data_IF_831977746342
#
_entry.id   IF_831977746342
#
_cell.length_a   1.000
_cell.length_b   1.000
_cell.length_c   1.000
_cell.angle_alpha   90.00
_cell.angle_beta   90.00
_cell.angle_gamma   90.00
#
_symmetry.space_group_name_H-M   'P 1'
#
loop_
_entity.id
_entity.type
_entity.pdbx_description
1 polymer ?
#
# COMPACT_ATOMS: atom_id res chain seq x y z
N UNK A 1 -4.24 8.31 -6.32
CA UNK A 1 -4.73 8.32 -7.72
C UNK A 1 -3.80 7.70 -8.77
N UNK A 2 -3.16 8.79 -8.99
CA UNK A 2 -1.61 9.21 -10.01
C UNK A 2 -0.78 7.56 -10.06
N UNK A 3 -0.41 7.47 -9.01
CA UNK A 3 0.34 6.18 -8.97
C UNK A 3 -0.44 4.53 -8.95
N UNK A 4 -1.72 4.74 -8.58
CA UNK A 4 -2.48 3.62 -8.30
C UNK A 4 -2.46 3.43 -10.24
N UNK A 5 -2.79 4.32 -10.53
CA UNK A 5 -3.14 4.06 -12.04
C UNK A 5 -2.23 3.89 -12.96
N UNK A 6 -0.78 4.34 -12.45
CA UNK A 6 0.17 4.38 -13.27
C UNK A 6 0.98 2.40 -13.16
N UNK A 7 0.56 1.82 -12.05
CA UNK A 7 0.90 0.56 -11.55
C UNK A 7 -0.37 -0.06 -12.13
N UNK A 8 -1.79 0.15 -12.58
CA UNK A 8 -2.74 -0.48 -13.00
C UNK A 8 -2.00 -0.70 -14.58
N UNK A 9 -1.12 0.88 -15.45
CA UNK A 9 -1.32 0.67 -17.12
C UNK A 9 -0.05 -0.05 -17.24
N UNK A 10 1.10 -0.13 -16.34
CA UNK A 10 2.63 -0.29 -16.68
C UNK A 10 3.58 -1.04 -15.87
N UNK A 11 2.59 -1.71 -14.80
CA UNK A 11 2.92 -2.43 -13.64
C UNK A 11 4.13 -2.62 -12.93
N UNK A 12 4.81 -1.19 -12.47
CA UNK A 12 5.69 -0.74 -12.07
C UNK A 12 5.10 0.19 -11.06
N UNK A 13 5.89 -0.14 -9.99
CA UNK A 13 5.86 0.74 -8.51
C UNK A 13 6.65 1.99 -8.71
N UNK A 14 5.95 3.74 -9.26
CA UNK A 14 6.92 4.91 -9.16
C UNK A 14 6.65 5.40 -7.86
N UNK A 15 7.51 6.16 -7.48
CA UNK A 15 7.53 7.02 -6.29
C UNK A 15 7.23 8.35 -6.89
N UNK A 16 7.73 8.69 -8.39
CA UNK A 16 7.48 10.25 -8.81
C UNK A 16 6.02 10.12 -10.26
N UNK A 17 5.15 10.58 -9.91
CA UNK A 17 4.33 11.10 -11.26
C UNK A 17 4.58 11.62 -12.11
N UNK A 18 5.86 11.06 -13.25
CA UNK A 18 6.21 11.85 -14.48
C UNK A 18 5.13 10.94 -15.63
N UNK A 19 4.20 11.89 -15.85
CA UNK A 19 2.70 11.55 -17.09
C UNK A 19 3.58 11.51 -18.05
N UNK A 20 3.84 10.85 -18.92
CA UNK A 20 3.75 10.45 -20.55
C UNK A 20 2.27 10.94 -20.90
N UNK A 21 1.89 12.46 -20.75
CA UNK A 21 0.88 12.53 -20.66
C UNK A 21 -0.26 13.50 -19.72
N UNK A 22 0.29 14.71 -19.51
CA UNK A 22 0.22 16.73 -18.49
C UNK A 22 -1.27 16.42 -18.89
N UNK A 23 -2.12 15.89 -19.73
CA UNK A 23 -2.98 16.16 -19.96
C UNK A 23 -4.55 15.44 -19.68
N UNK A 24 -4.14 14.27 -18.69
CA UNK A 24 -5.13 13.64 -18.31
C UNK A 24 -5.80 14.04 -17.10
N UNK A 25 -4.92 15.15 -15.93
CA UNK A 25 -5.62 15.47 -14.81
C UNK A 25 -6.36 17.29 -14.72
N UNK A 26 -7.10 17.52 -14.48
CA UNK A 26 -7.68 18.78 -14.66
C UNK A 26 -8.61 19.32 -13.46
N UNK A 27 -8.27 19.86 -12.68
CA UNK A 27 -8.86 20.27 -11.18
C UNK A 27 -9.02 21.85 -11.63
N UNK A 28 -10.59 21.34 -10.93
CA UNK A 28 -11.41 22.74 -11.02
C UNK A 28 -12.22 23.26 -9.93
N UNK A 29 -11.60 24.31 -9.64
CA UNK A 29 -12.55 24.58 -7.90
C UNK A 29 -13.89 25.53 -8.48
N UNK A 30 -14.80 25.02 -7.70
CA UNK A 30 -16.28 25.63 -7.52
C UNK A 30 -16.57 25.88 -6.24
N UNK A 31 -16.96 27.10 -6.20
CA UNK A 31 -17.28 27.70 -5.02
C UNK A 31 -16.94 28.29 -4.13
N UNK A 32 -16.54 29.22 -3.51
CA UNK A 32 -15.90 29.96 -2.20
C UNK A 32 -16.13 28.73 -1.22
N UNK A 33 -15.16 28.31 -0.03
CA UNK A 33 -15.00 27.29 0.87
C UNK A 33 -15.33 25.84 0.39
N UNK A 34 -15.39 25.57 -0.67
CA UNK A 34 -14.55 24.12 -1.04
C UNK A 34 -14.00 23.90 -2.06
N UNK A 35 -13.23 23.12 -2.43
CA UNK A 35 -12.54 22.64 -3.39
C UNK A 35 -12.92 21.66 -3.97
N UNK A 36 -13.09 21.27 -5.41
CA UNK A 36 -13.38 20.06 -5.71
C UNK A 36 -11.98 19.18 -6.79
N UNK A 37 -11.82 18.81 -6.27
CA UNK A 37 -10.33 18.15 -7.75
C UNK A 37 -10.77 17.16 -8.47
N UNK A 38 -11.72 17.25 -9.64
CA UNK A 38 -11.77 15.76 -10.43
C UNK A 38 -10.44 15.39 -11.10
N UNK A 39 -10.40 14.20 -10.86
CA UNK A 39 -9.22 13.23 -11.68
C UNK A 39 -10.27 12.22 -12.68
N UNK A 40 -10.23 12.64 -13.84
CA UNK A 40 -10.42 11.19 -14.85
C UNK A 40 -9.17 10.45 -15.56
N UNK A 41 -9.19 9.33 -15.36
CA UNK A 41 -8.17 8.36 -15.65
C UNK A 41 -8.63 8.02 -17.13
N UNK A 42 -8.07 7.42 -18.26
CA UNK A 42 -8.42 6.76 -19.23
C UNK A 42 -7.60 5.47 -19.49
N UNK A 43 -8.17 4.45 -19.61
CA UNK A 43 -7.28 3.60 -19.26
C UNK A 43 -6.99 2.59 -20.85
N UNK A 44 -6.19 3.11 -21.58
CA UNK A 44 -6.40 2.16 -22.68
C UNK A 44 -5.11 1.02 -23.28
N UNK A 45 -6.43 -0.01 -23.54
CA UNK A 45 -6.09 -1.85 -23.72
C UNK A 45 -4.67 -1.93 -22.63
N UNK A 46 -4.79 -2.02 -21.51
CA UNK A 46 -3.83 -2.64 -20.46
C UNK A 46 -3.77 -4.11 -20.60
N UNK A 47 -1.90 -4.47 -20.62
CA UNK A 47 -1.39 -5.40 -20.60
C UNK A 47 -1.74 -6.24 -18.89
N UNK A 48 -1.96 -5.83 -17.81
CA UNK A 48 -2.14 -6.24 -16.55
C UNK A 48 -4.00 -6.68 -16.41
N UNK A 49 -4.43 -5.88 -17.29
CA UNK A 49 -5.95 -6.54 -17.14
C UNK A 49 -5.61 -7.74 -17.94
N UNK A 50 -5.12 -7.60 -19.23
CA UNK A 50 -5.13 -8.87 -19.82
C UNK A 50 -4.27 -10.04 -19.43
N UNK A 51 -3.43 -9.88 -18.78
CA UNK A 51 -2.50 -10.88 -17.92
C UNK A 51 -3.32 -11.32 -17.10
N UNK A 52 -4.55 -10.56 -15.98
CA UNK A 52 -4.87 -11.17 -15.03
C UNK A 52 -6.29 -11.70 -15.49
N UNK A 53 -6.63 -11.30 -16.20
CA UNK A 53 -8.26 -11.45 -16.91
C UNK A 53 -7.54 -12.48 -17.93
N UNK A 54 -6.45 -12.82 -18.38
CA UNK A 54 -6.33 -13.85 -19.13
C UNK A 54 -7.16 -15.62 -19.13
N UNK A 55 -8.25 -15.76 -17.57
CA UNK A 55 -8.67 -16.75 -17.56
C UNK A 55 -10.53 -15.86 -17.58
N UNK A 56 -11.13 -14.96 -17.77
CA UNK A 56 -11.95 -14.45 -17.52
C UNK A 56 -12.37 -13.93 -18.56
N UNK A 57 -13.25 -14.03 -19.51
CA UNK A 57 -13.27 -13.58 -20.90
C UNK A 57 -14.45 -12.33 -21.03
N UNK A 58 -13.92 -11.65 -22.02
CA UNK A 58 -14.52 -10.16 -22.34
C UNK A 58 -14.31 -9.32 -20.82
N UNK A 59 -13.48 -7.64 -21.31
CA UNK A 59 -13.37 -6.98 -20.53
C UNK A 59 -14.29 -6.02 -20.95
N UNK A 60 -15.12 -5.73 -19.33
CA UNK A 60 -16.31 -4.65 -20.06
C UNK A 60 -15.99 -3.07 -18.76
N UNK A 61 -16.31 -2.36 -19.22
CA UNK A 61 -15.31 -0.79 -18.45
C UNK A 61 -15.86 -0.90 -16.81
N UNK A 62 -16.97 -1.50 -16.52
CA UNK A 62 -17.20 -1.49 -15.27
C UNK A 62 -16.11 -2.40 -14.22
N UNK A 63 -16.34 -3.49 -14.74
CA UNK A 63 -15.13 -4.45 -14.19
C UNK A 63 -13.63 -3.67 -13.79
N UNK A 64 -12.87 -3.20 -14.71
CA UNK A 64 -11.68 -1.61 -14.84
C UNK A 64 -12.03 -1.02 -14.04
N UNK A 65 -13.31 -0.23 -13.43
CA UNK A 65 -13.75 0.72 -13.18
C UNK A 65 -13.66 0.74 -11.68
N UNK A 66 -14.12 -1.13 -10.98
CA UNK A 66 -14.36 -1.44 -9.81
C UNK A 66 -12.98 -1.98 -9.36
N UNK A 67 -12.10 -2.52 -10.19
CA UNK A 67 -10.83 -2.97 -10.07
C UNK A 67 -9.94 -2.06 -9.50
N UNK A 68 -9.86 -0.85 -10.19
CA UNK A 68 -9.20 0.80 -9.92
C UNK A 68 -9.45 1.36 -8.55
N UNK A 69 -10.70 1.64 -8.15
CA UNK A 69 -11.20 2.07 -7.46
C UNK A 69 -11.09 0.88 -6.13
N UNK A 70 -11.14 -0.35 -6.04
CA UNK A 70 -10.83 -0.82 -4.90
C UNK A 70 -9.17 -0.92 -4.77
N UNK A 71 -8.71 -1.23 -5.52
CA UNK A 71 -7.16 -0.98 -5.34
C UNK A 71 -6.48 0.25 -5.28
N UNK A 72 -7.45 1.25 -5.22
CA UNK A 72 -7.13 2.87 -4.54
C UNK A 72 -7.70 2.71 -3.08
N UNK A 73 -8.53 2.35 -2.98
CA UNK A 73 -9.62 2.17 -1.59
C UNK A 73 -8.09 1.41 -0.49
N UNK A 74 -7.80 0.11 -1.23
CA UNK A 74 -6.57 -0.59 -0.20
C UNK A 74 -5.63 -0.01 0.15
N UNK A 75 -5.16 1.09 -0.95
CA UNK A 75 -3.57 1.69 -1.05
C UNK A 75 -3.80 2.92 0.02
N UNK A 76 -4.96 3.15 0.08
CA UNK A 76 -5.23 4.67 0.90
C UNK A 76 -5.60 4.09 2.63
N UNK A 77 -6.34 3.12 2.50
CA UNK A 77 -7.33 2.27 4.31
C UNK A 77 -5.88 1.99 4.19
N UNK A 78 -4.38 1.36 3.88
CA UNK A 78 -3.43 0.68 4.20
C UNK A 78 -2.18 1.92 4.98
N UNK A 79 -2.31 3.00 4.46
CA UNK A 79 -1.46 4.38 4.34
C UNK A 79 -2.33 4.88 5.98
N UNK A 80 -3.65 4.35 6.13
CA UNK A 80 -4.37 5.23 7.06
C UNK A 80 -4.84 4.01 8.44
N UNK A 81 -3.42 2.73 8.48
CA UNK A 81 -3.83 1.67 9.68
C UNK A 81 -5.05 0.84 9.37
N UNK A 82 -5.62 1.08 7.99
CA UNK A 82 -6.89 -0.09 8.19
C UNK A 82 -6.97 -1.51 7.67
N UNK A 83 -6.80 -2.33 7.97
CA UNK A 83 -6.80 -3.46 6.88
C UNK A 83 -8.64 -3.35 6.40
N UNK A 84 -8.22 -3.34 5.56
CA UNK A 84 -9.57 -3.55 4.21
C UNK A 84 -9.46 -4.73 3.14
N UNK A 85 -9.92 -5.95 3.24
CA UNK A 85 -10.20 -7.04 2.89
C UNK A 85 -10.83 -6.14 1.25
N UNK A 86 -9.84 -6.87 0.11
CA UNK A 86 -10.42 -6.32 -1.08
C UNK A 86 -12.25 -6.61 -1.56
N UNK A 87 -13.00 -5.71 -2.18
CA UNK A 87 -14.28 -6.14 -2.41
C UNK A 87 -14.31 -7.49 -3.61
N UNK A 88 -13.22 -6.92 -4.83
CA UNK A 88 -12.96 -7.47 -5.99
C UNK A 88 -11.93 -8.74 -5.94
N UNK A 89 -12.27 -10.02 -6.44
CA UNK A 89 -11.61 -10.91 -6.39
C UNK A 89 -10.46 -10.70 -7.50
N UNK A 90 -10.27 -9.50 -8.17
CA UNK A 90 -9.08 -9.20 -9.59
C UNK A 90 -8.07 -8.88 -8.23
N UNK A 91 -8.13 -8.08 -7.27
CA UNK A 91 -7.38 -6.93 -6.45
C UNK A 91 -7.11 -8.20 -5.33
N UNK A 92 -7.77 -9.23 -4.66
CA UNK A 92 -7.63 -10.82 -4.44
C UNK A 92 -6.54 -11.23 -5.16
N UNK A 93 -6.64 -11.57 -6.46
CA UNK A 93 -5.63 -12.33 -7.33
C UNK A 93 -4.25 -11.97 -7.43
N UNK A 94 -4.09 -9.97 -7.28
CA UNK A 94 -3.52 -9.23 -7.73
C UNK A 94 -2.93 -9.34 -6.34
N UNK A 95 -3.10 -9.40 -5.33
CA UNK A 95 -2.12 -9.59 -3.91
C UNK A 95 -1.55 -10.67 -4.07
N UNK A 96 -1.86 -11.91 -4.23
CA UNK A 96 -1.69 -13.07 -4.19
C UNK A 96 -0.63 -13.01 -4.84
N UNK A 97 -0.20 -12.80 -6.17
CA UNK A 97 0.84 -12.93 -7.27
C UNK A 97 1.96 -11.97 -7.06
N UNK A 98 1.30 -10.35 -6.48
CA UNK A 98 2.46 -9.61 -6.60
C UNK A 98 1.93 -8.69 -5.29
N UNK A 99 1.89 -9.39 -5.07
CA UNK A 99 1.36 -8.68 -3.05
C UNK A 99 2.56 -7.54 -2.54
N UNK A 100 4.01 -7.94 -3.00
CA UNK A 100 5.10 -6.80 -2.84
C UNK A 100 4.94 -5.93 -3.27
N UNK A 101 4.33 -5.71 -4.88
CA UNK A 101 4.13 -4.84 -5.36
C UNK A 101 3.23 -3.42 -4.76
N UNK A 102 2.25 -4.30 -4.36
CA UNK A 102 1.27 -3.38 -3.91
C UNK A 102 1.67 -2.77 -2.62
N UNK A 103 2.50 -3.69 -1.45
CA UNK A 103 3.02 -3.31 -0.27
C UNK A 103 4.20 -1.69 -0.60
N UNK A 104 4.92 -2.34 -1.95
CA UNK A 104 5.55 -0.77 -2.60
C UNK A 104 4.69 0.26 -2.82
N UNK A 105 3.51 0.31 -3.62
CA UNK A 105 2.72 0.88 -4.52
C UNK A 105 1.72 1.85 -2.63
N UNK A 106 2.00 1.21 -1.52
CA UNK A 106 1.18 1.77 -0.42
C UNK A 106 2.13 2.59 0.20
N UNK A 107 3.67 2.20 -0.42
CA UNK A 107 4.68 3.11 0.19
C UNK A 107 4.81 3.88 -0.36
N UNK A 108 4.89 3.79 -1.78
CA UNK A 108 4.99 4.82 -2.89
C UNK A 108 3.88 6.35 -2.46
N UNK A 109 2.72 5.61 -2.20
CA UNK A 109 1.85 6.88 -1.65
C UNK A 109 2.06 7.72 -0.41
N UNK A 110 2.80 6.95 0.49
CA UNK A 110 2.18 7.26 1.69
C UNK A 110 2.65 9.11 1.71
N UNK A 111 3.65 9.66 0.98
CA UNK A 111 4.08 11.04 1.01
C UNK A 111 3.01 11.91 0.36
N UNK A 112 2.63 11.02 -0.09
CA UNK A 112 0.95 12.29 -0.87
C UNK A 112 -0.12 12.16 0.05
N UNK A 113 -0.42 10.92 1.14
CA UNK A 113 -1.55 10.96 1.99
C UNK A 113 -0.92 11.81 2.46
N UNK A 114 0.49 11.96 3.41
CA UNK A 114 0.31 13.30 4.53
C UNK A 114 0.53 14.40 3.87
N UNK A 115 1.07 14.68 2.92
CA UNK A 115 1.07 16.10 2.33
C UNK A 115 -0.59 16.33 2.09
N UNK A 116 -1.42 15.69 1.90
CA UNK A 116 -2.96 16.07 1.90
C UNK A 116 -3.17 15.99 2.96
N UNK A 117 -2.86 15.45 4.02
CA UNK A 117 -3.36 15.27 5.80
C UNK A 117 -2.85 17.34 6.07
N UNK A 118 -1.73 17.64 5.45
CA UNK A 118 -1.30 18.78 6.35
C UNK A 118 -1.72 20.05 5.85
N UNK A 119 -2.76 20.21 5.31
CA UNK A 119 -4.16 21.16 5.37
C UNK A 119 -4.98 21.28 6.27
N UNK A 120 -5.19 19.74 6.85
CA UNK A 120 -6.19 19.43 7.60
C UNK A 120 -6.00 20.01 8.96
N UNK A 121 -6.68 21.40 9.52
CA UNK A 121 -6.74 22.47 10.53
C UNK A 121 -5.43 23.30 10.26
N UNK A 122 -5.22 23.34 8.83
CA UNK A 122 -4.94 24.72 8.75
C UNK A 122 -5.58 25.97 7.35
N UNK A 123 -6.70 25.28 7.18
CA UNK A 123 -7.80 25.52 6.22
C UNK A 123 -9.10 24.66 5.65
N UNK A 124 -8.51 23.10 5.83
CA UNK A 124 -10.06 22.54 5.98
C UNK A 124 -10.14 21.61 7.08
N UNK A 125 -11.07 21.41 7.38
CA UNK A 125 -11.41 20.22 8.34
C UNK A 125 -11.84 18.92 7.98
N UNK A 126 -12.01 19.01 6.76
CA UNK A 126 -11.93 17.82 6.16
C UNK A 126 -12.00 17.37 4.86
N UNK A 127 -11.36 16.40 4.72
CA UNK A 127 -11.32 16.20 2.96
C UNK A 127 -11.68 14.89 2.45
N UNK A 128 -12.51 14.84 2.06
CA UNK A 128 -14.09 13.66 1.11
C UNK A 128 -12.90 13.13 -0.23
N UNK A 129 -12.56 11.92 -0.07
CA UNK A 129 -11.90 11.25 -1.25
C UNK A 129 -13.56 10.60 -2.30
N UNK A 130 -13.97 10.84 -3.39
CA UNK A 130 -14.97 10.64 -3.63
C UNK A 130 -14.12 9.35 -5.01
N UNK A 131 -14.89 8.10 -5.31
CA UNK A 131 -15.04 7.13 -6.65
C UNK A 131 -16.28 7.37 -6.84
N UNK A 132 -16.07 8.35 -8.32
CA UNK A 132 -17.75 8.05 -8.42
C UNK A 132 -18.71 8.55 -7.94
N UNK A 133 -19.97 7.90 -7.23
CA UNK A 133 -20.49 8.22 -6.54
C UNK A 133 -20.56 8.02 -4.76
N UNK A 134 -19.33 7.04 -4.75
CA UNK A 134 -18.96 6.90 -3.68
C UNK A 134 -18.20 7.11 -2.54
N UNK A 135 -18.03 7.80 -1.39
CA UNK A 135 -16.75 8.12 -0.43
C UNK A 135 -15.74 6.69 -0.03
N UNK A 136 -14.42 7.05 -1.05
CA UNK A 136 -13.17 5.96 -1.12
C UNK A 136 -12.73 5.77 0.69
N UNK A 137 -12.68 7.05 1.23
CA UNK A 137 -12.47 7.79 2.72
C UNK A 137 -12.35 9.41 2.79
N UNK A 138 -12.19 9.27 4.31
CA UNK A 138 -12.44 10.80 4.55
C UNK A 138 -11.30 11.28 5.66
N UNK A 139 -10.58 12.36 5.64
CA UNK A 139 -9.41 12.75 6.06
C UNK A 139 -10.01 13.44 7.19
N UNK A 140 -9.69 13.35 8.47
CA UNK A 140 -9.92 14.54 9.47
C UNK A 140 -8.46 14.70 10.72
N UNK A 141 -8.86 15.00 11.35
CA UNK A 141 -8.35 15.46 12.59
C UNK A 141 -7.51 14.16 13.08
N UNK A 142 -8.21 12.95 13.09
CA UNK A 142 -7.97 11.41 13.68
C UNK A 142 -6.91 11.20 12.59
N UNK A 143 -7.29 10.86 11.71
CA UNK A 143 -6.51 10.34 10.33
C UNK A 143 -5.20 11.28 10.18
N UNK A 144 -5.00 12.43 9.87
CA UNK A 144 -4.41 13.31 10.48
C UNK A 144 -2.82 13.34 11.31
N UNK A 145 -3.66 12.61 12.90
CA UNK A 145 -2.60 12.76 13.84
C UNK A 145 -2.10 11.54 13.62
N UNK A 146 -2.78 10.04 12.72
CA UNK A 146 -2.84 9.34 12.80
C UNK A 146 -1.50 9.47 11.66
N UNK A 147 -1.65 9.85 10.44
CA UNK A 147 -0.58 10.14 9.33
C UNK A 147 0.58 11.13 9.82
N UNK A 148 0.91 11.94 10.25
CA UNK A 148 1.98 12.51 11.04
C UNK A 148 2.66 12.57 12.17
N UNK A 149 1.95 11.77 12.97
CA UNK A 149 3.26 11.49 14.44
C UNK A 149 3.32 10.45 14.00
N UNK A 150 4.94 9.83 14.09
CA UNK A 150 5.20 8.85 14.16
C UNK A 150 6.22 8.94 15.61
N UNK A 151 5.78 7.78 16.53
CA UNK A 151 6.93 7.81 17.71
C UNK A 151 7.82 6.56 17.05
N UNK A 152 9.22 6.86 17.05
CA UNK A 152 10.35 5.92 16.74
C UNK A 152 10.33 4.81 17.72
N UNK A 153 10.27 3.75 17.97
CA UNK A 153 10.72 2.88 18.80
C UNK A 153 11.93 2.16 18.42
N UNK A 154 13.13 2.67 19.33
CA UNK A 154 14.61 2.39 18.27
C UNK A 154 14.79 1.43 19.09
N UNK A 155 14.18 0.84 19.76
CA UNK A 155 14.52 -0.64 20.25
C UNK A 155 14.67 -1.57 19.37
N UNK A 156 15.74 -2.44 19.69
CA UNK A 156 15.75 -3.82 18.32
C UNK A 156 15.04 -4.88 19.12
N UNK A 157 13.82 -5.07 18.14
CA UNK A 157 13.17 -6.28 18.83
C UNK A 157 13.48 -7.33 17.86
N UNK A 158 13.32 -8.55 18.63
CA UNK A 158 13.65 -9.51 17.74
C UNK A 158 12.41 -10.88 17.90
N UNK A 159 11.74 -10.87 16.71
CA UNK A 159 10.29 -11.68 16.49
C UNK A 159 10.54 -12.65 15.37
N UNK A 160 9.66 -13.76 15.57
CA UNK A 160 9.00 -14.93 14.50
C UNK A 160 8.19 -14.12 13.80
N UNK A 161 8.27 -13.91 12.40
CA UNK A 161 7.32 -13.52 11.74
C UNK A 161 7.06 -14.87 10.21
N UNK A 162 5.65 -14.82 9.37
CA UNK A 162 5.48 -15.02 8.32
C UNK A 162 5.45 -13.97 7.41
N UNK A 163 5.89 -14.21 6.46
CA UNK A 163 6.40 -12.99 5.32
C UNK A 163 5.13 -13.39 4.44
N UNK A 164 4.19 -12.39 4.22
CA UNK A 164 2.88 -12.39 3.54
C UNK A 164 3.04 -11.50 2.52
N UNK A 165 4.10 -10.49 2.14
CA UNK A 165 4.36 -9.90 0.78
C UNK A 165 5.86 -9.04 1.12
N UNK A 166 6.89 -9.83 -0.25
CA UNK A 166 8.02 -9.05 -0.42
C UNK A 166 8.36 -8.79 -1.73
N UNK A 167 8.90 -7.28 -1.53
CA UNK A 167 9.11 -7.18 -3.16
C UNK A 167 10.89 -6.08 -3.02
N UNK A 168 11.70 -7.60 -3.61
CA UNK A 168 13.20 -7.98 -3.53
C UNK A 168 14.06 -6.73 -4.11
N UNK A 169 13.33 -6.09 -5.08
CA UNK A 169 14.06 -4.48 -5.83
C UNK A 169 13.78 -3.45 -4.49
N UNK A 170 12.58 -3.33 -3.68
CA UNK A 170 12.26 -1.94 -2.90
C UNK A 170 12.94 -2.44 -1.38
N UNK A 171 12.73 -3.11 -0.81
CA UNK A 171 12.78 -3.61 0.30
C UNK A 171 11.52 -3.12 1.35
N UNK A 172 10.20 -3.20 0.66
CA UNK A 172 8.92 -2.88 1.11
C UNK A 172 8.37 -4.53 0.69
N UNK A 173 7.84 -4.95 1.96
CA UNK A 173 6.68 -5.89 2.03
C UNK A 173 5.63 -5.66 3.32
N UNK A 174 5.45 -6.83 3.60
CA UNK A 174 4.65 -7.03 4.81
C UNK A 174 4.68 -8.33 5.25
N UNK A 175 4.39 -8.62 6.85
CA UNK A 175 4.51 -9.53 7.60
C UNK A 175 3.57 -9.90 8.64
N UNK A 176 2.87 -10.96 8.97
CA UNK A 176 1.70 -11.43 9.50
C UNK A 176 2.88 -11.53 11.28
N UNK A 177 2.27 -10.58 11.99
CA UNK A 177 2.20 -10.62 13.38
C UNK A 177 1.41 -11.60 13.93
N UNK A 178 1.80 -13.15 14.49
CA UNK A 178 0.90 -13.62 15.32
C UNK A 178 0.29 -12.88 16.51
N UNK A 179 1.20 -12.16 17.05
CA UNK A 179 0.67 -11.53 18.32
C UNK A 179 -0.41 -10.67 18.48
N UNK A 180 -0.69 -10.03 17.59
CA UNK A 180 -1.67 -9.17 16.68
C UNK A 180 -2.64 -9.07 15.92
N UNK A 181 -2.60 -10.93 15.28
CA UNK A 181 -3.10 -11.46 14.45
C UNK A 181 -3.47 -11.06 13.24
N UNK A 182 -2.39 -9.73 12.32
CA UNK A 182 -2.82 -8.85 11.73
C UNK A 182 -1.59 -8.98 10.95
N UNK A 183 -1.19 -8.45 9.32
CA UNK A 183 -0.61 -7.93 8.80
C UNK A 183 0.09 -6.63 9.08
N UNK A 184 1.67 -6.28 9.54
CA UNK A 184 2.21 -5.27 9.42
C UNK A 184 3.02 -4.95 8.60
N UNK A 185 3.10 -3.92 7.70
CA UNK A 185 3.72 -3.49 6.48
C UNK A 185 5.37 -3.40 7.01
N UNK A 186 6.23 -3.84 6.48
CA UNK A 186 7.91 -4.04 6.26
C UNK A 186 8.13 -2.82 5.66
N UNK A 187 9.74 -2.09 5.81
CA UNK A 187 10.63 -1.90 5.11
C UNK A 187 12.15 -2.40 5.96
N UNK A 188 13.27 -1.89 4.71
CA UNK A 188 14.25 -2.00 5.02
C UNK A 188 15.10 -1.20 3.90
N UNK A 189 16.23 -0.79 4.84
CA UNK A 189 17.63 -0.03 4.12
C UNK A 189 17.95 -0.59 3.05
N UNK A 190 18.29 -0.43 2.07
CA UNK A 190 19.15 -1.03 0.19
C UNK A 190 20.39 -2.01 0.98
N UNK A 191 21.33 -1.40 2.07
CA UNK A 191 22.52 -2.57 3.02
C UNK A 191 21.49 -3.50 3.56
N UNK A 192 20.46 -3.58 4.13
CA UNK A 192 19.75 -4.92 4.64
C UNK A 192 19.15 -5.52 3.95
N UNK A 193 18.90 -4.62 2.99
CA UNK A 193 18.38 -5.80 2.16
C UNK A 193 19.29 -6.46 1.06
N UNK A 194 19.93 -6.13 1.08
CA UNK A 194 21.18 -7.02 0.19
C UNK A 194 21.27 -8.60 0.94
N UNK A 195 21.38 -8.38 2.37
CA UNK A 195 21.94 -9.53 3.40
C UNK A 195 20.85 -10.05 3.98
N UNK A 196 19.31 -9.42 3.82
CA UNK A 196 17.72 -10.38 4.38
C UNK A 196 17.25 -10.91 3.17
N UNK A 197 17.59 -10.13 1.83
CA UNK A 197 16.61 -10.81 0.85
C UNK A 197 16.47 -12.11 0.64
N UNK A 198 17.17 -12.93 0.77
CA UNK A 198 16.93 -14.28 0.97
C UNK A 198 16.65 -15.08 1.42
N UNK A 199 16.17 -15.04 2.88
CA UNK A 199 15.95 -14.61 4.01
C UNK A 199 14.21 -14.42 3.58
N UNK A 200 13.88 -13.13 3.33
CA UNK A 200 12.62 -13.09 3.10
C UNK A 200 11.95 -13.40 1.82
N UNK A 201 12.52 -13.77 0.62
CA UNK A 201 12.31 -14.53 -0.61
C UNK A 201 11.72 -15.84 -0.17
N UNK A 202 12.93 -16.87 0.82
CA UNK A 202 12.40 -18.10 1.43
C UNK A 202 11.39 -18.46 2.25
N UNK A 203 11.15 -16.81 2.86
CA UNK A 203 9.91 -16.95 3.84
C UNK A 203 8.44 -16.45 3.01
N UNK A 204 8.61 -16.13 1.96
CA UNK A 204 7.51 -16.14 1.20
C UNK A 204 7.27 -16.81 -0.10
N UNK A 205 8.10 -17.67 0.20
CA UNK A 205 8.08 -19.48 -0.45
C UNK A 205 7.35 -20.52 0.47
N UNK A 206 7.68 -20.40 1.07
CA UNK A 206 7.43 -21.00 2.47
C UNK A 206 5.52 -20.58 3.08
N UNK A 207 4.87 -19.47 2.93
CA UNK A 207 4.25 -18.86 3.21
C UNK A 207 3.11 -19.38 1.70
N UNK A 208 3.61 -19.52 0.78
CA UNK A 208 2.84 -19.68 -0.16
C UNK A 208 2.45 -21.21 -0.45
N UNK A 209 3.51 -22.02 0.14
CA UNK A 209 3.41 -22.69 -0.13
C UNK A 209 2.79 -23.87 1.56
N UNK A 210 2.07 -22.79 2.44
CA UNK A 210 1.61 -23.01 3.58
C UNK A 210 2.13 -24.74 4.32
N UNK A 211 3.50 -24.10 4.65
CA UNK A 211 4.67 -25.23 5.42
C UNK A 211 4.15 -24.28 6.70
N UNK A 212 4.07 -23.01 6.86
CA UNK A 212 4.01 -22.72 8.25
C UNK A 212 5.23 -22.49 8.91
N UNK A 213 6.30 -22.65 7.81
CA UNK A 213 8.05 -21.92 8.68
C UNK A 213 7.52 -20.22 8.86
N UNK A 214 8.61 -19.49 9.52
CA UNK A 214 8.82 -18.53 9.98
C UNK A 214 10.29 -17.84 9.75
N UNK A 215 10.30 -16.36 9.84
CA UNK A 215 11.68 -16.17 9.64
C UNK A 215 11.73 -15.34 11.41
N UNK A 216 13.19 -15.20 11.85
CA UNK A 216 13.24 -14.35 12.84
C UNK A 216 13.97 -13.08 12.25
N UNK A 217 13.34 -12.16 13.03
CA UNK A 217 13.43 -11.20 12.34
C UNK A 217 14.01 -9.42 13.13
N UNK A 218 14.96 -9.24 13.06
CA UNK A 218 15.62 -8.11 14.29
C UNK A 218 15.02 -6.49 13.66
N UNK A 219 14.14 -6.08 14.47
CA UNK A 219 13.85 -4.35 14.01
C UNK A 219 13.46 -4.12 14.80
N UNK A 220 13.29 -2.67 14.46
CA UNK A 220 12.45 -1.81 15.50
C UNK A 220 11.04 -1.14 14.65
N UNK A 221 10.51 -0.43 16.39
CA UNK A 221 8.92 -0.37 15.49
C UNK A 221 8.70 1.07 15.08
N UNK A 222 7.69 1.28 13.87
CA UNK A 222 6.92 2.59 13.61
C UNK A 222 5.39 2.78 14.54
N UNK A 223 5.56 3.74 15.54
CA UNK A 223 4.49 3.46 16.76
C UNK A 223 3.75 4.39 16.21
N UNK A 224 2.22 4.34 16.58
CA UNK A 224 0.88 5.43 16.16
C UNK A 224 0.73 6.02 17.36
N UNK A 225 0.18 6.91 18.26
CA UNK A 225 0.16 7.41 18.98
C UNK A 225 -0.57 6.42 20.22
N UNK A 226 -0.99 5.89 19.57
CA UNK A 226 -2.37 4.70 20.37
C UNK A 226 -1.12 3.39 21.22
N UNK A 227 0.55 3.74 20.45
CA UNK A 227 1.44 2.52 20.47
C UNK A 227 1.07 1.26 19.83
N UNK A 228 0.00 1.66 18.98
CA UNK A 228 -0.40 0.46 18.02
C UNK A 228 0.85 0.27 17.24
N UNK A 229 1.51 -0.54 16.14
CA UNK A 229 2.42 -1.10 15.25
C UNK A 229 1.73 -0.18 13.99
N UNK A 230 2.86 0.80 13.22
CA UNK A 230 2.38 1.07 12.27
C UNK A 230 3.19 0.55 10.80
N UNK A 231 4.50 -0.04 10.88
CA UNK A 231 5.36 -0.23 10.33
C UNK A 231 6.35 -0.65 11.41
N UNK A 232 7.32 -2.01 10.52
CA UNK A 232 8.25 -2.24 11.46
C UNK A 232 9.67 -2.47 10.08
N UNK A 233 10.61 -1.65 10.74
CA UNK A 233 12.17 -1.64 9.82
C UNK A 233 13.29 -2.87 10.20
N UNK A 234 13.06 -3.43 9.49
CA UNK A 234 14.21 -4.23 9.32
C UNK A 234 15.59 -4.29 9.32
N UNK A 235 15.99 -4.66 10.57
CA UNK A 235 18.04 -4.49 10.42
C UNK A 235 18.34 -5.61 10.43
N UNK A 236 18.21 -6.85 10.71
CA UNK A 236 18.62 -8.02 10.27
C UNK A 236 17.70 -9.10 10.00
N UNK A 237 17.45 -10.41 9.60
CA UNK A 237 16.94 -11.37 9.49
C UNK A 237 17.18 -12.75 9.10
N UNK A 238 17.13 -14.01 10.02
CA UNK A 238 17.52 -15.49 9.78
C UNK A 238 16.15 -16.30 9.80
N UNK A 239 16.86 -17.22 8.89
CA UNK A 239 15.87 -18.41 9.15
C UNK A 239 15.42 -18.92 10.37
N UNK A 240 14.52 -19.08 10.35
CA UNK A 240 14.18 -20.08 11.92
C UNK A 240 15.14 -21.25 11.61
N UNK A 241 15.76 -21.40 12.70
CA UNK A 241 16.47 -22.68 12.92
C UNK A 241 15.74 -23.85 13.65
N UNK A 242 15.16 -24.48 13.40
CA UNK A 242 14.63 -25.23 14.95
C UNK A 242 15.43 -26.10 16.12
#
# INVERSE_FOLDING_TARGET
MSLTTNYIETGRVRHRGDFAGRQSVRAKALREGSIVAQFTVLLQQDPILACILGLAGTITLNVASNFVYDLTKRVIGRNLGREQEPDTELVKELIRQRGGDVEALVAAAENSIRQSHSVIGRGATTINIYGGSQIINIYNASTRDYVMQNLEDTDIHVKDFSVAAFNANSGYGSVFDFDLGRTIPISMSKEVLVKVRSVFAWGLSEYANGTGERISVHFWRVLSMDRTPKRYVVVDADRFER
#
